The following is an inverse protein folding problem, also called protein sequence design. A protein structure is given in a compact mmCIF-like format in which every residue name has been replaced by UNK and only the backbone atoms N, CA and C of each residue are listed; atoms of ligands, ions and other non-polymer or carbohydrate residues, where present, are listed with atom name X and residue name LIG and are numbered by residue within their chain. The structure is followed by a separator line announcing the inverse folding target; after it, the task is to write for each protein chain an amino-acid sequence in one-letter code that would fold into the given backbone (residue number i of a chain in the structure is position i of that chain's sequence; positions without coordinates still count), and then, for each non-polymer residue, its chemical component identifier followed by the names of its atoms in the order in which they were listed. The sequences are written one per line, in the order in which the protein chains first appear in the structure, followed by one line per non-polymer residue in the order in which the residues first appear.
data_IF_177065940680
#
_entry.id   IF_177065940680
#
_cell.length_a   1.000
_cell.length_b   1.000
_cell.length_c   1.000
_cell.angle_alpha   90.00
_cell.angle_beta   90.00
_cell.angle_gamma   90.00
#
_symmetry.space_group_name_H-M   'P 1'
#
loop_
_entity.id
_entity.type
_entity.pdbx_description
1 polymer ?
#
# COMPACT_ATOMS: atom_id res chain seq x y z
N UNK A 1 -17.14 11.40 3.98
CA UNK A 1 -15.97 10.85 4.25
C UNK A 1 -15.57 11.69 5.48
N UNK A 2 -16.13 12.73 5.75
CA UNK A 2 -15.42 13.59 6.78
C UNK A 2 -15.87 12.70 8.27
N UNK A 3 -16.96 12.10 8.30
CA UNK A 3 -17.57 11.65 9.23
C UNK A 3 -16.85 10.24 9.80
N UNK A 4 -16.33 9.21 9.07
CA UNK A 4 -15.56 8.64 9.34
C UNK A 4 -14.32 8.76 10.26
N UNK A 5 -13.66 10.23 9.92
CA UNK A 5 -12.55 10.69 11.20
C UNK A 5 -13.17 10.76 12.35
N UNK A 6 -14.49 12.16 12.07
CA UNK A 6 -15.22 12.57 13.33
C UNK A 6 -15.98 10.95 14.26
N UNK A 7 -16.12 9.50 13.57
CA UNK A 7 -16.56 8.23 14.64
C UNK A 7 -15.25 7.89 14.97
N UNK A 8 -13.92 7.94 14.04
CA UNK A 8 -12.59 7.26 14.82
C UNK A 8 -12.47 7.82 15.66
N UNK A 9 -11.93 9.37 16.10
CA UNK A 9 -12.04 10.09 16.83
C UNK A 9 -12.94 9.90 18.44
N UNK A 10 -13.81 9.46 17.94
CA UNK A 10 -14.84 9.37 19.16
C UNK A 10 -14.66 7.87 19.85
N UNK A 11 -14.59 7.08 18.83
CA UNK A 11 -14.12 5.72 19.31
C UNK A 11 -12.90 5.93 20.00
N UNK A 12 -11.73 6.70 19.30
CA UNK A 12 -10.64 6.79 20.28
C UNK A 12 -10.89 7.34 21.73
N UNK A 13 -11.03 8.21 21.71
CA UNK A 13 -12.00 9.26 23.34
C UNK A 13 -12.77 8.23 24.16
N UNK A 14 -13.63 7.52 23.27
CA UNK A 14 -14.27 6.41 24.39
C UNK A 14 -13.30 5.13 24.82
N UNK A 15 -12.25 4.75 23.81
CA UNK A 15 -11.25 3.29 24.46
C UNK A 15 -10.57 3.73 25.24
N UNK A 16 -9.76 4.88 25.16
CA UNK A 16 -8.89 5.81 25.97
C UNK A 16 -9.21 5.55 27.35
N UNK A 17 -10.98 6.53 27.46
CA UNK A 17 -11.11 6.54 28.88
C UNK A 17 -11.50 5.11 29.13
N UNK A 18 -12.16 4.04 28.54
CA UNK A 18 -12.72 2.68 28.94
C UNK A 18 -11.41 2.20 29.39
N UNK A 19 -10.45 2.11 28.60
CA UNK A 19 -9.28 1.48 29.01
C UNK A 19 -7.98 2.01 30.00
N UNK A 20 -8.13 2.90 30.20
CA UNK A 20 -7.62 3.95 30.96
C UNK A 20 -5.99 4.33 30.12
N UNK A 21 -6.07 4.36 28.98
CA UNK A 21 -4.79 4.42 28.37
C UNK A 21 -4.44 6.17 27.89
N UNK A 22 -3.75 6.14 27.57
CA UNK A 22 -3.30 7.70 27.32
C UNK A 22 -3.67 7.80 25.91
N UNK A 23 -4.98 9.00 25.64
CA UNK A 23 -5.21 8.83 24.15
C UNK A 23 -4.10 9.29 23.06
N UNK A 24 -3.14 9.85 23.73
CA UNK A 24 -2.00 10.07 22.28
C UNK A 24 -1.40 8.77 22.18
N UNK A 25 -1.22 7.81 22.77
CA UNK A 25 -1.01 6.19 22.12
C UNK A 25 -1.88 5.85 21.27
N UNK A 26 -3.37 6.05 21.02
CA UNK A 26 -3.86 5.55 20.22
C UNK A 26 -4.19 7.07 18.64
N UNK A 27 -3.65 6.46 17.90
CA UNK A 27 -3.11 7.20 16.35
C UNK A 27 -4.40 6.50 15.20
N UNK A 28 -4.64 7.43 14.36
CA UNK A 28 -5.78 7.45 13.76
C UNK A 28 -4.99 7.80 12.36
N UNK A 29 -4.99 6.87 11.75
CA UNK A 29 -4.73 6.32 10.57
C UNK A 29 -5.78 7.08 8.96
N UNK A 30 -5.59 7.68 7.94
CA UNK A 30 -6.36 7.95 7.03
C UNK A 30 -6.38 7.13 6.05
N UNK A 31 -7.27 5.98 5.53
CA UNK A 31 -7.00 4.79 4.87
C UNK A 31 -7.79 5.45 3.47
N UNK A 32 -6.61 5.54 2.42
CA UNK A 32 -7.28 6.06 1.31
C UNK A 32 -6.65 4.85 0.12
N UNK A 33 -7.95 4.24 -0.47
CA UNK A 33 -7.36 3.31 -1.25
C UNK A 33 -7.13 3.31 -2.51
N UNK A 34 -6.54 2.63 -3.08
CA UNK A 34 -5.85 2.96 -4.63
C UNK A 34 -6.94 3.12 -5.79
N UNK A 35 -7.02 3.84 -6.92
CA UNK A 35 -8.01 3.92 -7.77
C UNK A 35 -8.55 3.05 -8.44
N UNK A 36 -8.01 1.89 -8.24
CA UNK A 36 -8.71 0.11 -8.77
C UNK A 36 -10.17 0.21 -8.08
N UNK A 37 -10.40 0.48 -6.69
CA UNK A 37 -11.03 0.23 -5.82
C UNK A 37 -12.26 1.30 -5.90
N UNK A 38 -11.86 2.44 -7.10
CA UNK A 38 -13.34 3.09 -7.03
C UNK A 38 -14.23 2.34 -8.34
N UNK A 39 -13.40 1.95 -8.91
CA UNK A 39 -14.17 0.95 -10.35
C UNK A 39 -15.28 0.30 -9.94
N UNK A 40 -15.99 0.17 -10.57
CA UNK A 40 -17.50 -0.68 -10.85
C UNK A 40 -16.94 -2.63 -10.94
N UNK A 41 -16.25 -2.49 -11.70
CA UNK A 41 -15.29 -3.42 -11.34
C UNK A 41 -14.00 -3.56 -10.72
N UNK A 42 -13.81 -3.84 -9.12
CA UNK A 42 -12.77 -3.30 -8.83
C UNK A 42 -11.10 -3.94 -9.19
N UNK A 43 -10.31 -3.42 -9.36
CA UNK A 43 -9.02 -3.70 -10.15
C UNK A 43 -7.93 -3.11 -9.34
N UNK A 44 -7.80 -3.22 -8.09
CA UNK A 44 -6.88 -2.55 -6.91
C UNK A 44 -6.03 -4.08 -6.51
N UNK A 45 -6.31 -5.37 -6.93
CA UNK A 45 -5.23 -6.38 -6.89
C UNK A 45 -4.24 -6.72 -8.61
N UNK A 46 -4.97 -6.38 -9.59
CA UNK A 46 -4.61 -6.24 -10.74
C UNK A 46 -4.11 -4.97 -10.98
N UNK A 47 -4.49 -3.70 -11.10
CA UNK A 47 -4.43 -2.38 -11.76
C UNK A 47 -4.61 -2.29 -13.28
N UNK A 48 -5.71 -3.67 -13.75
CA UNK A 48 -6.10 -2.92 -15.13
C UNK A 48 -7.28 -1.86 -15.06
N UNK A 49 -6.48 -0.93 -15.00
CA UNK A 49 -7.15 0.54 -15.35
C UNK A 49 -7.44 0.82 -16.50
N UNK A 50 -8.78 1.36 -16.68
CA UNK A 50 -9.14 1.95 -17.82
C UNK A 50 -8.40 3.39 -18.03
N UNK A 51 -8.64 3.82 -19.56
CA UNK A 51 -8.11 5.09 -20.04
C UNK A 51 -8.83 6.53 -18.99
N UNK A 52 -8.24 7.21 -18.95
CA UNK A 52 -7.11 7.76 -19.08
C UNK A 52 -5.67 6.81 -17.92
N UNK A 53 -6.07 6.72 -17.34
CA UNK A 53 -5.60 5.78 -16.06
C UNK A 53 -4.81 4.69 -16.23
N UNK A 54 -5.01 4.28 -17.20
CA UNK A 54 -4.11 2.61 -17.58
C UNK A 54 -4.69 2.50 -18.97
N UNK A 55 -3.64 1.47 -19.98
CA UNK A 55 -3.56 1.68 -21.32
C UNK A 55 -4.24 0.88 -22.10
N UNK A 56 -5.28 0.38 -21.37
CA UNK A 56 -6.63 -0.12 -22.24
C UNK A 56 -7.80 -0.47 -20.97
N UNK A 57 -8.84 -0.62 -21.49
CA UNK A 57 -9.83 -1.29 -21.22
C UNK A 57 -9.96 -2.84 -20.77
N UNK A 58 -10.19 -3.22 -19.32
CA UNK A 58 -10.10 -4.68 -18.94
C UNK A 58 -11.18 -5.44 -20.20
N UNK A 59 -10.99 -6.46 -20.95
CA UNK A 59 -11.40 -7.49 -21.30
C UNK A 59 -11.83 -8.96 -20.57
N UNK A 60 -13.16 -8.98 -20.04
CA UNK A 60 -13.12 -10.89 -19.23
C UNK A 60 -12.71 -11.29 -20.53
N UNK A 61 -12.02 -12.73 -20.31
CA UNK A 61 -11.48 -13.26 -21.05
C UNK A 61 -12.33 -14.52 -21.79
N UNK A 62 -13.39 -14.55 -20.89
CA UNK A 62 -14.83 -15.23 -21.76
C UNK A 62 -15.52 -14.46 -22.34
N UNK A 63 -15.70 -13.19 -22.43
CA UNK A 63 -16.45 -12.19 -23.68
C UNK A 63 -15.97 -11.99 -24.60
N UNK A 64 -14.56 -12.02 -25.09
CA UNK A 64 -14.39 -12.01 -26.03
C UNK A 64 -12.59 -13.22 -26.01
N UNK A 65 -12.75 -14.13 -26.65
CA UNK A 65 -11.29 -15.42 -26.38
C UNK A 65 -10.43 -14.77 -27.76
N UNK A 66 -10.39 -13.50 -28.70
CA UNK A 66 -9.88 -13.79 -29.57
C UNK A 66 -9.42 -12.12 -28.87
N UNK A 67 -9.37 -11.38 -28.34
CA UNK A 67 -9.25 -10.34 -27.27
C UNK A 67 -7.85 -10.40 -27.56
N UNK A 68 -6.81 -9.17 -27.23
CA UNK A 68 -5.38 -8.93 -26.60
C UNK A 68 -5.19 -9.07 -25.33
N UNK A 69 -4.10 -10.20 -24.58
CA UNK A 69 -4.14 -10.12 -23.60
C UNK A 69 -4.64 -8.91 -22.78
N UNK A 70 -4.87 -9.13 -21.74
CA UNK A 70 -5.37 -7.57 -20.43
C UNK A 70 -3.80 -6.97 -19.82
N UNK A 71 -3.42 -6.03 -20.23
CA UNK A 71 -2.37 -5.06 -19.92
C UNK A 71 -2.80 -4.04 -18.69
N UNK A 72 -1.50 -3.79 -17.92
CA UNK A 72 -1.55 -3.20 -16.86
C UNK A 72 -0.32 -2.39 -16.90
N UNK A 73 0.49 -2.49 -17.75
CA UNK A 73 1.59 -1.63 -18.20
C UNK A 73 1.63 -0.85 -19.81
N UNK A 74 1.73 -0.21 -19.57
CA UNK A 74 2.57 1.06 -20.80
C UNK A 74 3.85 0.36 -21.55
N UNK A 75 3.13 0.37 -23.11
CA UNK A 75 4.59 0.11 -23.66
C UNK A 75 5.72 1.84 -23.80
N UNK A 76 7.12 1.14 -24.32
CA UNK A 76 7.86 1.91 -24.63
C UNK A 76 7.63 3.29 -25.37
N UNK A 77 6.88 3.18 -26.37
CA UNK A 77 5.93 4.11 -27.29
C UNK A 77 4.88 4.47 -26.50
N UNK A 78 4.60 4.60 -25.89
CA UNK A 78 3.29 5.36 -25.15
C UNK A 78 3.69 5.88 -23.36
N UNK A 79 4.74 6.64 -23.97
CA UNK A 79 5.32 6.98 -22.59
C UNK A 79 4.08 8.51 -22.59
N UNK A 80 3.83 9.13 -23.26
CA UNK A 80 3.00 10.24 -23.22
C UNK A 80 1.68 9.85 -22.33
N UNK A 81 1.01 8.81 -23.07
CA UNK A 81 -0.21 8.14 -22.60
C UNK A 81 -0.28 7.77 -20.54
N UNK A 82 1.46 6.98 -20.84
CA UNK A 82 1.79 6.94 -18.92
C UNK A 82 1.93 8.05 -17.98
N UNK A 83 2.40 9.34 -18.97
CA UNK A 83 2.30 10.60 -18.34
C UNK A 83 1.17 10.99 -17.80
N UNK A 84 0.10 10.71 -19.00
CA UNK A 84 -1.13 11.45 -18.78
C UNK A 84 -1.89 10.72 -17.88
N UNK A 85 -1.60 9.31 -17.47
CA UNK A 85 -2.38 8.36 -16.30
C UNK A 85 -1.91 8.71 -15.13
N UNK A 86 -0.40 8.89 -14.97
CA UNK A 86 0.39 9.56 -13.95
C UNK A 86 -0.63 10.87 -13.57
N UNK A 87 -0.59 11.56 -14.20
CA UNK A 87 -1.28 13.05 -14.05
C UNK A 87 -2.90 12.69 -13.59
N UNK A 88 -3.49 12.05 -13.98
CA UNK A 88 -5.04 11.67 -13.76
C UNK A 88 -4.85 11.02 -12.50
N UNK A 89 -4.56 10.03 -12.29
CA UNK A 89 -4.30 9.49 -10.92
C UNK A 89 -3.52 10.25 -9.85
N UNK A 90 -2.71 11.36 -9.99
CA UNK A 90 -2.50 12.38 -8.98
C UNK A 90 -3.63 13.24 -8.79
N UNK A 91 -4.01 13.84 -9.55
CA UNK A 91 -5.47 14.31 -9.84
C UNK A 91 -6.72 14.02 -8.73
N UNK A 92 -6.73 12.71 -8.97
CA UNK A 92 -7.70 11.75 -7.95
C UNK A 92 -7.08 11.26 -6.61
N UNK A 93 -5.92 11.60 -6.08
CA UNK A 93 -5.35 11.85 -4.89
C UNK A 93 -5.10 12.67 -4.61
N UNK A 94 -5.06 13.70 -5.10
CA UNK A 94 -5.10 14.93 -4.57
C UNK A 94 -6.41 15.51 -4.20
N UNK A 95 -7.41 15.21 -5.08
CA UNK A 95 -8.48 15.68 -4.59
C UNK A 95 -9.33 15.45 -3.51
N UNK A 96 -9.61 13.71 -3.23
CA UNK A 96 -9.36 13.36 -2.25
C UNK A 96 -8.60 13.92 -0.26
N UNK A 97 -7.47 14.28 -1.01
CA UNK A 97 -6.32 14.80 -0.07
C UNK A 97 -7.36 16.03 0.59
N UNK A 98 -7.22 17.05 -0.24
CA UNK A 98 -8.25 18.20 -0.48
C UNK A 98 -9.19 18.39 0.48
N UNK A 99 -10.39 17.09 -0.13
CA UNK A 99 -11.46 17.04 0.87
C UNK A 99 -11.25 17.17 2.37
N UNK A 100 -10.25 15.97 2.94
CA UNK A 100 -10.21 16.41 4.22
C UNK A 100 -9.29 17.35 4.85
N UNK A 101 -8.39 17.92 3.99
CA UNK A 101 -7.55 18.97 4.20
C UNK A 101 -8.46 20.76 4.48
N UNK A 102 -9.54 20.68 3.68
CA UNK A 102 -10.27 21.91 4.06
C UNK A 102 -11.43 21.99 5.00
N UNK A 103 -11.05 20.80 5.93
CA UNK A 103 -11.84 21.15 7.08
C UNK A 103 -10.68 20.86 8.51
N UNK A 104 -9.87 22.23 8.78
CA UNK A 104 -9.21 22.12 10.06
C UNK A 104 -9.29 21.36 11.12
N UNK A 105 -10.33 20.91 11.89
CA UNK A 105 -10.73 19.85 12.80
C UNK A 105 -10.77 18.71 12.25
N UNK A 106 -11.32 18.18 11.02
CA UNK A 106 -10.83 16.97 10.58
C UNK A 106 -9.56 16.78 10.16
N UNK A 107 -8.74 17.18 9.78
CA UNK A 107 -7.14 17.16 9.83
C UNK A 107 -6.50 17.28 10.68
N UNK A 108 -6.57 17.61 11.72
CA UNK A 108 -6.00 17.61 12.74
C UNK A 108 -6.47 16.31 13.59
N UNK A 109 -7.69 15.79 13.52
CA UNK A 109 -7.48 14.25 13.80
C UNK A 109 -6.98 12.74 13.62
N UNK A 110 -6.95 13.65 12.51
CA UNK A 110 -5.87 12.19 11.74
C UNK A 110 -4.49 11.86 11.93
N UNK A 111 -3.75 11.28 12.45
CA UNK A 111 -2.47 11.13 12.62
C UNK A 111 -1.60 11.07 11.36
N UNK A 112 -1.47 9.96 10.96
CA UNK A 112 -1.50 9.71 9.60
C UNK A 112 -1.92 9.34 8.19
N UNK A 113 -1.45 8.74 6.87
CA UNK A 113 -1.79 9.01 5.73
C UNK A 113 -1.64 7.81 5.38
N UNK A 114 -2.74 6.17 5.12
CA UNK A 114 -2.28 5.05 4.72
C UNK A 114 -2.81 4.82 2.71
N UNK A 115 -1.80 5.12 2.07
CA UNK A 115 -2.75 4.89 0.78
C UNK A 115 -2.54 3.02 0.87
N UNK A 116 -3.69 2.33 0.53
CA UNK A 116 -3.45 1.03 0.73
C UNK A 116 -4.14 0.24 -0.48
N UNK A 117 -3.58 -0.94 -0.55
CA UNK A 117 -3.36 -1.72 -2.04
C UNK A 117 -3.26 -1.65 -3.19
N UNK A 118 -2.04 -0.49 -3.39
CA UNK A 118 -1.58 -0.18 -4.41
C UNK A 118 -0.85 -0.96 -5.47
N UNK A 119 -1.30 -1.39 -6.60
CA UNK A 119 -0.43 -2.50 -7.32
C UNK A 119 0.39 -2.03 -8.33
N UNK A 120 0.00 -0.77 -8.90
CA UNK A 120 1.14 -0.14 -9.56
C UNK A 120 2.08 0.86 -9.10
N UNK A 121 3.50 0.92 -10.09
CA UNK A 121 4.60 1.83 -9.33
C UNK A 121 3.95 3.53 -10.19
N UNK A 122 3.85 3.73 -11.59
CA UNK A 122 3.15 5.06 -11.70
C UNK A 122 2.23 5.17 -10.68
N UNK A 123 1.14 4.44 -9.90
CA UNK A 123 0.28 5.17 -9.12
C UNK A 123 0.39 5.38 -7.71
N UNK A 124 1.81 4.84 -7.60
CA UNK A 124 3.32 5.03 -6.04
C UNK A 124 3.32 6.75 -6.69
N UNK A 125 4.26 6.86 -8.05
CA UNK A 125 4.55 8.36 -8.24
C UNK A 125 3.39 9.08 -8.30
N UNK A 126 2.25 9.26 -8.87
CA UNK A 126 0.90 9.80 -8.69
C UNK A 126 0.88 10.51 -7.11
N UNK A 127 0.71 9.36 -6.33
CA UNK A 127 0.06 9.42 -4.87
C UNK A 127 1.55 10.44 -4.28
N UNK A 128 2.66 10.45 -4.33
CA UNK A 128 3.67 11.06 -3.96
C UNK A 128 3.83 12.81 -4.56
N UNK A 129 3.40 12.90 -5.94
CA UNK A 129 2.94 14.01 -6.68
C UNK A 129 1.55 14.45 -6.02
N UNK A 130 0.74 13.77 -5.29
CA UNK A 130 -0.64 14.20 -5.27
C UNK A 130 -0.10 14.96 -3.41
N UNK A 131 0.72 14.64 -2.93
CA UNK A 131 0.93 15.16 -1.61
C UNK A 131 1.92 15.98 -1.49
N UNK A 132 3.09 16.09 -2.70
CA UNK A 132 3.80 17.06 -2.57
C UNK A 132 2.97 18.32 -3.04
N UNK A 133 1.96 17.82 -3.99
CA UNK A 133 1.06 19.31 -4.25
C UNK A 133 0.19 19.53 -3.08
N UNK A 134 -0.50 18.81 -2.12
CA UNK A 134 -1.29 19.45 -1.16
C UNK A 134 -0.14 20.20 -0.17
N UNK A 135 1.18 19.47 -0.35
CA UNK A 135 2.50 20.94 0.73
C UNK A 135 2.04 21.75 0.30
N UNK A 136 2.59 21.54 -1.68
CA UNK A 136 2.62 22.99 -2.00
C UNK A 136 1.66 23.96 -1.67
N UNK A 137 0.02 23.34 -1.88
CA UNK A 137 -0.82 24.54 -1.32
C UNK A 137 -1.14 25.01 0.31
N UNK A 138 -0.47 25.13 0.48
CA UNK A 138 -0.23 26.18 1.87
C UNK A 138 -0.02 25.19 3.00
N UNK A 139 -0.22 24.11 3.40
CA UNK A 139 -0.19 23.45 4.24
C UNK A 139 1.32 23.60 4.80
N UNK A 140 1.38 23.77 6.34
CA UNK A 140 2.29 24.19 7.12
C UNK A 140 3.17 23.06 7.54
N UNK A 141 4.47 23.21 8.00
CA UNK A 141 5.45 22.02 8.11
C UNK A 141 4.47 21.54 9.91
N UNK A 142 3.99 21.80 10.53
CA UNK A 142 3.07 21.38 11.89
C UNK A 142 1.85 20.41 11.70
N UNK A 143 1.65 20.73 9.99
CA UNK A 143 0.27 19.71 10.07
C UNK A 143 0.74 19.21 8.52
N UNK A 144 1.71 18.66 8.21
CA UNK A 144 2.27 17.32 7.31
C UNK A 144 1.85 16.58 8.37
N UNK A 145 1.54 15.22 7.68
CA UNK A 145 1.25 13.92 7.95
C UNK A 145 2.24 13.06 8.03
N UNK A 146 2.84 12.37 8.26
CA UNK A 146 3.53 10.85 8.25
C UNK A 146 2.67 10.30 6.98
N UNK A 147 3.26 9.24 6.46
CA UNK A 147 2.40 8.88 5.58
C UNK A 147 2.76 7.57 4.72
N UNK A 148 2.37 6.95 4.25
CA UNK A 148 2.87 5.21 3.66
C UNK A 148 2.10 4.92 2.67
N UNK A 149 2.49 3.92 1.41
CA UNK A 149 1.88 3.43 0.47
C UNK A 149 2.11 2.12 0.76
N UNK A 150 1.21 1.24 0.97
CA UNK A 150 1.18 -0.17 0.68
C UNK A 150 1.11 -0.96 -0.77
N UNK A 151 1.79 -1.64 -0.80
CA UNK A 151 1.96 -2.38 -1.76
C UNK A 151 0.49 -3.68 -2.09
N UNK A 152 0.53 -3.80 -2.91
CA UNK A 152 -0.60 -5.66 -3.13
C UNK A 152 0.35 -6.43 -3.64
N UNK A 153 0.69 -7.98 -2.97
CA UNK A 153 1.34 -8.99 -3.94
C UNK A 153 0.43 -10.04 -4.04
N UNK A 154 -0.27 -9.65 -5.45
CA UNK A 154 -0.93 -11.04 -5.54
C UNK A 154 -0.08 -12.53 -6.33
N UNK A 155 -0.20 -13.37 -5.42
CA UNK A 155 0.24 -14.43 -5.55
C UNK A 155 1.85 -14.47 -5.07
N UNK A 156 2.48 -13.35 -4.50
CA UNK A 156 4.13 -12.94 -4.00
C UNK A 156 4.69 -11.98 -4.72
N UNK A 157 4.02 -11.38 -5.76
CA UNK A 157 4.90 -10.78 -6.72
C UNK A 157 3.72 -9.54 -6.89
N UNK A 158 4.60 -8.38 -7.37
CA UNK A 158 3.68 -7.39 -7.26
C UNK A 158 3.31 -7.15 -8.75
N UNK A 159 2.01 -7.18 -8.95
CA UNK A 159 1.20 -6.88 -9.73
C UNK A 159 1.38 -5.97 -11.41
N UNK A 160 2.04 -5.11 -11.73
CA UNK A 160 2.57 -4.37 -12.70
C UNK A 160 3.37 -5.23 -13.30
N UNK A 161 2.77 -5.20 -14.93
CA UNK A 161 3.81 -5.84 -15.78
C UNK A 161 5.30 -4.90 -16.27
N UNK A 162 6.21 -5.63 -16.96
CA UNK A 162 7.16 -4.97 -17.37
C UNK A 162 6.63 -4.71 -18.34
N UNK A 163 7.03 -3.62 -19.09
CA UNK A 163 7.01 -2.86 -20.20
C UNK A 163 7.62 -3.92 -21.20
N UNK A 164 6.88 -4.94 -21.92
CA UNK A 164 7.25 -5.11 -23.23
C UNK A 164 8.10 -4.43 -24.18
N UNK A 165 9.32 -4.76 -24.43
CA UNK A 165 10.12 -3.83 -25.76
C UNK A 165 8.57 -4.43 -27.04
N UNK A 166 9.22 -3.67 -28.12
CA UNK A 166 7.96 -3.35 -29.40
C UNK A 166 7.77 -4.79 -30.03
N UNK A 167 6.71 -5.57 -29.86
CA UNK A 167 6.50 -6.55 -30.21
C UNK A 167 6.41 -8.43 -29.10
N UNK A 168 6.92 -7.99 -27.76
CA UNK A 168 7.43 -9.10 -26.83
C UNK A 168 6.17 -8.82 -26.55
N UNK A 169 5.71 -10.33 -25.90
CA UNK A 169 5.02 -10.74 -25.00
C UNK A 169 5.19 -10.13 -23.45
N UNK A 170 4.23 -9.33 -22.46
CA UNK A 170 4.69 -9.06 -21.34
C UNK A 170 5.23 -10.54 -20.62
N UNK A 171 6.24 -9.99 -20.76
CA UNK A 171 7.65 -10.82 -19.97
C UNK A 171 7.43 -11.30 -18.60
N UNK A 172 6.66 -10.88 -17.78
CA UNK A 172 7.54 -10.89 -16.07
C UNK A 172 6.64 -9.52 -15.40
N UNK A 173 6.69 -8.96 -14.12
CA UNK A 173 6.27 -9.02 -12.88
C UNK A 173 7.33 -7.74 -12.92
N UNK A 174 7.25 -6.49 -12.60
CA UNK A 174 7.76 -5.89 -12.05
C UNK A 174 8.92 -6.19 -11.21
N UNK A 175 10.52 -5.58 -10.99
CA UNK A 175 11.39 -6.55 -10.27
C UNK A 175 10.90 -5.28 -8.76
N UNK A 176 11.47 -5.89 -7.73
CA UNK A 176 11.24 -5.03 -6.27
C UNK A 176 12.37 -3.68 -6.33
N UNK A 177 13.61 -3.73 -6.95
CA UNK A 177 14.25 -2.40 -7.24
C UNK A 177 13.25 -1.49 -8.16
N UNK A 178 12.48 -1.38 -8.85
CA UNK A 178 12.06 -0.83 -9.72
C UNK A 178 10.51 -0.63 -9.21
N UNK A 179 9.70 -1.28 -8.34
CA UNK A 179 8.62 -0.66 -7.06
C UNK A 179 9.49 0.40 -5.83
N UNK A 180 10.89 -0.13 -5.39
CA UNK A 180 11.58 0.52 -4.97
C UNK A 180 11.63 1.97 -5.59
N UNK A 181 12.33 2.10 -6.65
CA UNK A 181 12.16 3.09 -7.24
C UNK A 181 11.24 4.40 -7.22
N UNK A 182 10.39 3.67 -7.54
CA UNK A 182 8.48 4.42 -7.68
C UNK A 182 8.45 4.98 -5.88
N UNK A 183 8.96 4.24 -5.29
CA UNK A 183 9.06 4.91 -3.97
C UNK A 183 9.75 5.85 -3.30
N UNK A 184 10.64 5.82 -3.27
CA UNK A 184 12.05 6.15 -2.85
C UNK A 184 12.95 6.74 -4.40
N UNK A 185 13.17 6.60 -5.25
CA UNK A 185 13.30 7.07 -6.42
C UNK A 185 13.84 8.70 -6.36
N UNK A 186 14.62 9.56 -7.05
CA UNK A 186 15.27 10.79 -6.71
C UNK A 186 13.93 11.68 -7.09
N UNK A 187 13.12 12.39 -6.14
CA UNK A 187 12.21 13.67 -6.40
C UNK A 187 13.07 14.59 -7.57
N UNK A 188 14.69 14.28 -8.04
CA UNK A 188 14.83 15.68 -8.90
C UNK A 188 14.86 15.12 -10.36
N UNK A 189 14.56 13.88 -10.66
CA UNK A 189 13.46 13.28 -11.94
C UNK A 189 12.47 14.49 -11.90
N UNK A 190 12.51 15.67 -12.40
CA UNK A 190 11.61 15.93 -12.89
C UNK A 190 10.67 15.51 -14.26
N UNK A 191 9.73 15.17 -13.41
CA UNK A 191 8.62 14.24 -14.86
C UNK A 191 8.78 15.54 -15.53
N UNK A 192 8.01 15.73 -16.39
CA UNK A 192 8.07 16.26 -17.64
C UNK A 192 6.73 17.68 -17.20
N UNK A 193 7.61 18.86 -16.77
CA UNK A 193 7.00 19.73 -16.28
C UNK A 193 7.91 20.25 -14.87
N UNK A 194 8.38 19.54 -14.25
CA UNK A 194 9.58 20.61 -13.08
C UNK A 194 8.29 19.69 -11.86
N UNK A 195 7.16 18.94 -11.32
CA UNK A 195 6.91 18.26 -10.80
C UNK A 195 7.62 17.70 -9.40
N UNK A 196 7.27 18.09 -8.33
CA UNK A 196 7.93 17.79 -6.57
C UNK A 196 7.34 16.35 -6.76
N UNK A 197 8.30 15.26 -6.13
CA UNK A 197 7.63 14.09 -5.74
C UNK A 197 7.80 14.14 -4.20
N UNK A 198 6.94 13.86 -3.15
CA UNK A 198 6.96 13.59 -1.79
C UNK A 198 7.74 12.39 -1.78
N UNK A 199 8.51 12.03 -0.63
CA UNK A 199 8.99 10.51 0.05
C UNK A 199 8.17 9.98 1.12
N UNK A 200 7.70 9.14 1.10
CA UNK A 200 6.84 8.51 1.85
C UNK A 200 8.03 7.99 3.07
N UNK A 201 7.23 8.00 4.56
CA UNK A 201 7.95 7.84 5.52
C UNK A 201 8.05 6.14 5.48
N UNK A 202 7.11 5.24 5.03
CA UNK A 202 7.21 3.63 5.05
C UNK A 202 6.97 3.48 3.68
N UNK A 203 7.11 1.98 3.30
CA UNK A 203 7.03 1.21 2.61
C UNK A 203 6.09 0.03 3.33
N UNK A 204 5.10 -0.20 2.91
CA UNK A 204 4.02 -1.57 3.29
C UNK A 204 3.21 -2.46 2.21
N UNK A 205 2.99 -3.74 3.17
CA UNK A 205 2.68 -4.70 2.25
C UNK A 205 0.92 -4.85 2.95
N UNK A 206 -0.29 -5.14 2.41
CA UNK A 206 -0.72 -5.01 2.52
C UNK A 206 -1.99 -5.77 1.35
N UNK A 207 -3.51 -6.35 2.23
CA UNK A 207 -4.47 -7.31 1.49
C UNK A 207 -3.25 -8.19 0.13
N UNK A 208 -2.33 -9.00 1.19
CA UNK A 208 -1.69 -10.25 0.75
C UNK A 208 -1.74 -11.47 1.89
N UNK A 209 -2.01 -12.35 0.88
CA UNK A 209 -1.92 -13.79 2.19
C UNK A 209 -0.38 -13.56 2.58
N UNK A 210 -0.58 -13.62 4.19
CA UNK A 210 0.76 -13.84 5.02
C UNK A 210 1.89 -15.02 4.02
N UNK A 211 1.10 -16.00 3.54
CA UNK A 211 2.24 -17.19 2.81
C UNK A 211 3.41 -16.13 1.59
N UNK A 212 2.56 -15.24 1.12
CA UNK A 212 2.95 -14.73 0.14
C UNK A 212 3.63 -13.38 0.68
N UNK A 213 3.86 -12.82 1.71
CA UNK A 213 4.37 -11.77 2.55
C UNK A 213 5.45 -11.48 2.82
N UNK A 214 6.25 -12.60 2.88
CA UNK A 214 7.40 -13.18 3.32
C UNK A 214 8.71 -12.76 2.27
N UNK A 215 7.94 -13.32 0.79
CA UNK A 215 9.10 -13.87 -0.40
C UNK A 215 8.71 -12.07 -1.06
N UNK A 216 7.76 -10.98 -0.48
CA UNK A 216 7.99 -9.97 -1.08
C UNK A 216 8.54 -8.76 0.10
N UNK A 217 8.43 -9.05 1.08
CA UNK A 217 10.01 -8.14 2.50
C UNK A 217 10.73 -8.73 1.72
N UNK A 218 11.40 -10.11 1.42
CA UNK A 218 12.75 -10.40 1.43
C UNK A 218 13.13 -9.60 0.45
N UNK A 219 12.51 -9.88 -1.04
CA UNK A 219 13.02 -9.14 -2.57
C UNK A 219 13.42 -7.84 -1.98
N UNK A 220 12.04 -7.01 -1.63
CA UNK A 220 11.88 -5.21 -1.48
C UNK A 220 13.09 -5.57 -0.55
N UNK A 221 13.66 -5.83 0.59
CA UNK A 221 14.60 -5.52 1.92
C UNK A 221 15.97 -5.65 1.65
N UNK A 222 15.92 -6.56 0.13
CA UNK A 222 17.25 -6.96 -0.29
C UNK A 222 17.80 -5.73 -1.41
N UNK A 223 16.68 -5.39 -2.23
CA UNK A 223 16.55 -4.06 -3.20
C UNK A 223 16.58 -3.53 -2.03
N UNK A 224 16.78 -3.08 -0.78
CA UNK A 224 16.71 -1.70 -0.10
C UNK A 224 18.05 -1.40 0.17
N UNK A 225 18.67 -2.67 1.00
CA UNK A 225 19.85 -2.98 1.31
C UNK A 225 20.78 -2.13 -0.30
N UNK A 226 20.92 -3.19 -1.25
CA UNK A 226 21.34 -2.38 -2.43
C UNK A 226 21.48 -0.64 -2.89
N UNK A 227 20.27 -0.54 -2.75
CA UNK A 227 20.39 1.05 -2.94
C UNK A 227 21.32 1.81 -1.92
N UNK A 228 21.75 1.30 -0.58
CA UNK A 228 22.55 1.77 0.41
C UNK A 228 21.97 3.56 0.92
N UNK A 229 20.65 3.26 0.76
CA UNK A 229 19.84 4.61 1.49
C UNK A 229 20.58 4.99 2.88
N UNK A 230 20.55 5.99 3.22
CA UNK A 230 21.10 6.45 4.66
C UNK A 230 20.27 6.68 5.50
N UNK A 231 19.22 6.74 4.74
CA UNK A 231 17.56 6.82 5.65
C UNK A 231 16.99 5.10 5.73
N UNK A 232 16.65 5.04 6.91
CA UNK A 232 15.90 3.68 6.97
C UNK A 232 14.35 3.86 6.65
N UNK A 233 13.69 3.69 5.61
CA UNK A 233 12.05 3.94 5.90
C UNK A 233 11.34 2.63 6.66
N UNK A 234 10.11 2.99 7.50
CA UNK A 234 9.42 2.08 8.21
C UNK A 234 9.14 1.18 7.30
N UNK A 235 8.98 -0.09 7.71
CA UNK A 235 7.79 -1.25 7.39
C UNK A 235 6.69 -1.44 7.56
N UNK A 236 5.59 -1.16 6.63
CA UNK A 236 4.00 -1.60 7.20
C UNK A 236 3.31 -3.01 6.81
N UNK A 237 3.28 -3.87 7.82
CA UNK A 237 2.88 -5.55 7.50
C UNK A 237 0.95 -5.50 7.88
N UNK A 238 0.82 -5.76 6.93
CA UNK A 238 -0.87 -5.63 6.54
C UNK A 238 -1.27 -6.83 6.40
N UNK A 239 -1.24 -8.09 6.09
CA UNK A 239 -1.98 -9.14 5.79
C UNK A 239 -3.12 -9.55 5.89
N UNK A 240 -3.62 -10.12 4.87
CA UNK A 240 -4.93 -10.78 4.91
C UNK A 240 -4.88 -11.80 6.11
N UNK A 241 -6.20 -12.39 6.75
CA UNK A 241 -6.41 -13.05 7.95
C UNK A 241 -6.59 -14.48 7.72
N UNK A 242 -5.55 -14.91 6.66
CA UNK A 242 -5.97 -16.45 6.45
C UNK A 242 -6.29 -16.71 4.60
N UNK A 243 -7.33 -16.01 4.88
CA UNK A 243 -7.91 -16.23 3.37
C UNK A 243 -7.58 -15.37 2.22
N UNK A 244 -7.76 -16.11 1.23
CA UNK A 244 -7.35 -15.56 -0.04
C UNK A 244 -8.41 -14.68 -1.11
N UNK A 245 -8.20 -14.03 -1.90
CA UNK A 245 -9.53 -13.60 -2.30
C UNK A 245 -9.00 -13.82 -3.99
N UNK A 246 -10.14 -14.67 -4.94
CA UNK A 246 -9.91 -15.29 -6.03
C UNK A 246 -10.57 -14.52 -6.79
N UNK A 247 -9.71 -13.39 -7.67
CA UNK A 247 -10.23 -12.59 -8.78
C UNK A 247 -11.03 -13.22 -9.66
N UNK A 248 -11.32 -14.22 -9.92
CA UNK A 248 -11.89 -15.08 -11.11
C UNK A 248 -13.31 -15.32 -10.47
N UNK A 249 -13.39 -15.99 -9.38
CA UNK A 249 -15.32 -16.12 -8.76
C UNK A 249 -15.06 -15.34 -7.67
N UNK A 250 -14.30 -14.16 -7.38
CA UNK A 250 -14.74 -12.83 -6.57
C UNK A 250 -15.10 -13.57 -5.21
N UNK A 251 -14.81 -14.67 -4.54
CA UNK A 251 -15.16 -15.01 -3.55
C UNK A 251 -13.41 -15.46 -2.80
N UNK A 252 -13.59 -14.88 -1.18
CA UNK A 252 -13.10 -15.71 -0.36
C UNK A 252 -12.93 -16.83 0.20
N UNK A 253 -12.09 -17.60 -0.27
CA UNK A 253 -11.51 -19.28 0.10
C UNK A 253 -10.05 -19.25 1.24
N UNK A 254 -10.02 -20.34 1.28
CA UNK A 254 -8.58 -20.64 2.66
C UNK A 254 -7.91 -21.04 1.57
N UNK A 255 -6.60 -20.24 1.61
CA UNK A 255 -5.16 -21.22 0.98
C UNK A 255 -5.23 -22.46 1.41
N UNK A 256 -5.25 -23.08 0.14
CA UNK A 256 -5.04 -24.57 0.33
C UNK A 256 -6.45 -25.26 0.55
N UNK A 257 -7.05 -24.63 0.75
CA UNK A 257 -8.98 -25.34 0.83
C UNK A 257 -9.20 -25.69 2.36
N UNK A 258 -8.40 -25.48 3.17
CA UNK A 258 -8.38 -26.09 4.86
C UNK A 258 -9.02 -24.76 5.66
N UNK A 259 -9.53 -24.51 6.27
CA UNK A 259 -9.81 -23.43 7.34
C UNK A 259 -8.44 -23.93 8.18
N UNK A 260 -7.63 -23.16 8.71
CA UNK A 260 -6.16 -23.16 9.72
C UNK A 260 -7.21 -23.11 11.28
N UNK A 261 -6.42 -23.41 12.08
CA UNK A 261 -6.41 -23.44 13.25
C UNK A 261 -6.11 -22.38 13.54
N UNK A 262 -6.25 -21.00 12.76
CA UNK A 262 -6.56 -19.73 12.78
C UNK A 262 -5.60 -18.86 13.86
N UNK A 263 -5.82 -17.61 14.17
CA UNK A 263 -4.92 -16.50 14.85
C UNK A 263 -3.37 -17.09 15.00
N UNK A 264 -3.02 -18.15 15.79
CA UNK A 264 -1.90 -18.49 16.16
C UNK A 264 -0.49 -18.62 15.26
N UNK A 265 -1.43 -19.53 14.00
CA UNK A 265 -0.26 -19.85 12.95
C UNK A 265 -0.46 -18.34 11.98
N UNK A 266 -1.32 -18.13 11.86
CA UNK A 266 -1.13 -16.65 10.80
C UNK A 266 -0.46 -15.78 11.77
N UNK A 267 -0.26 -15.64 13.41
CA UNK A 267 0.54 -14.57 14.54
C UNK A 267 2.20 -14.88 14.32
N UNK A 268 2.03 -16.40 14.67
CA UNK A 268 3.71 -17.05 14.27
C UNK A 268 3.93 -16.88 12.84
N UNK A 269 3.75 -17.04 11.74
CA UNK A 269 4.25 -16.65 10.41
C UNK A 269 4.50 -14.63 10.26
N UNK A 270 3.60 -14.42 11.12
CA UNK A 270 3.84 -12.59 10.76
C UNK A 270 4.90 -12.69 11.90
N UNK A 271 5.03 -13.09 13.01
CA UNK A 271 6.01 -13.02 13.18
C UNK A 271 7.50 -13.41 13.18
N UNK A 272 7.51 -14.51 12.54
CA UNK A 272 8.85 -14.81 11.42
C UNK A 272 9.17 -13.77 10.23
N UNK A 273 8.34 -13.45 9.66
CA UNK A 273 8.72 -12.03 8.51
C UNK A 273 9.26 -11.06 9.73
N UNK A 274 8.22 -10.48 10.71
CA UNK A 274 8.69 -9.64 11.34
C UNK A 274 10.06 -9.78 12.16
N UNK A 275 10.66 -10.68 12.52
CA UNK A 275 11.70 -11.19 12.72
C UNK A 275 12.93 -11.16 12.01
N UNK A 276 12.42 -11.82 10.55
CA UNK A 276 13.81 -11.37 9.77
C UNK A 276 13.88 -10.04 8.84
N UNK A 277 12.92 -9.30 8.84
CA UNK A 277 13.15 -8.25 8.15
C UNK A 277 13.74 -7.04 9.82
N UNK A 278 13.03 -7.66 10.74
CA UNK A 278 14.19 -6.76 11.63
C UNK A 278 15.79 -6.59 12.29
N UNK A 279 15.89 -8.16 11.60
CA UNK A 279 17.27 -9.03 11.59
C UNK A 279 18.12 -8.57 10.32
N UNK A 280 17.46 -8.16 8.68
CA UNK A 280 18.15 -7.86 7.88
C UNK A 280 18.55 -6.17 8.38
N UNK A 281 17.74 -5.62 9.06
CA UNK A 281 18.42 -3.92 9.48
C UNK A 281 18.73 -2.93 8.64
N UNK A 282 17.55 -3.00 7.99
CA UNK A 282 17.48 -2.01 6.60
C UNK A 282 16.37 -1.06 7.09
N UNK A 283 15.37 -1.44 8.21
CA UNK A 283 14.20 -0.49 8.16
C UNK A 283 14.15 0.19 9.70
N UNK A 284 13.73 1.48 9.58
CA UNK A 284 13.85 2.24 10.34
C UNK A 284 12.88 1.49 11.60
N UNK A 285 11.68 1.25 11.37
CA UNK A 285 11.12 0.62 12.31
C UNK A 285 9.98 0.00 11.82
N UNK A 286 8.80 -1.03 12.32
CA UNK A 286 7.93 -1.91 12.06
C UNK A 286 6.76 -2.12 12.52
N UNK A 287 5.69 -1.11 11.46
CA UNK A 287 4.54 -1.56 11.90
C UNK A 287 3.93 -2.69 11.61
N UNK A 288 2.78 -3.32 12.65
CA UNK A 288 2.42 -4.44 12.10
C UNK A 288 0.75 -4.80 12.56
N UNK A 289 -0.34 -5.40 11.60
CA UNK A 289 -1.33 -5.26 11.58
C UNK A 289 -1.90 -6.54 10.62
N UNK A 290 -3.53 -5.93 10.63
CA UNK A 290 -3.95 -6.73 9.09
C UNK A 290 -4.85 -6.15 8.67
N UNK A 291 -5.07 -7.14 7.31
CA UNK A 291 -6.30 -6.46 6.47
C UNK A 291 -7.59 -7.28 6.48
N UNK A 292 -8.23 -7.60 4.99
CA UNK A 292 -9.06 -8.73 5.16
C UNK A 292 -9.47 -9.60 5.91
N UNK A 293 -10.39 -9.91 6.43
CA UNK A 293 -10.70 -11.17 7.23
C UNK A 293 -9.36 -11.49 8.78
N UNK A 294 -9.16 -10.40 9.17
CA UNK A 294 -8.16 -10.24 10.18
C UNK A 294 -9.21 -9.98 11.26
N UNK A 295 -9.53 -10.38 12.61
CA UNK A 295 -10.21 -10.10 13.73
C UNK A 295 -8.90 -9.96 14.92
N UNK A 296 -10.17 -9.59 16.17
CA UNK A 296 -9.55 -9.34 17.48
C UNK A 296 -8.77 -10.82 17.69
N UNK A 297 -9.04 -11.64 17.24
CA UNK A 297 -7.82 -13.38 17.60
C UNK A 297 -6.82 -13.13 17.08
N UNK A 298 -6.70 -12.69 15.68
CA UNK A 298 -5.52 -13.09 14.82
C UNK A 298 -4.91 -11.58 15.56
N UNK A 299 -5.28 -10.01 15.68
CA UNK A 299 -4.47 -9.60 16.81
C UNK A 299 -3.96 -9.82 18.18
N UNK A 300 -5.05 -10.44 18.67
CA UNK A 300 -4.24 -10.88 19.84
C UNK A 300 -2.92 -12.25 20.35
N UNK A 301 -3.69 -12.93 19.25
CA UNK A 301 -2.36 -14.02 19.02
C UNK A 301 -1.03 -13.17 18.43
N UNK A 302 -0.75 -12.38 17.06
CA UNK A 302 0.47 -11.27 16.79
C UNK A 302 1.01 -10.58 18.04
N UNK A 303 -0.07 -10.02 19.12
CA UNK A 303 0.51 -9.22 20.50
C UNK A 303 1.44 -10.20 21.18
N UNK A 304 0.89 -11.25 21.72
CA UNK A 304 1.25 -12.34 22.23
C UNK A 304 3.00 -13.37 21.47
N UNK A 305 3.10 -12.96 20.48
CA UNK A 305 4.01 -13.29 19.32
C UNK A 305 4.77 -12.57 19.46
N UNK A 306 4.60 -11.25 19.42
CA UNK A 306 5.88 -10.18 19.82
C UNK A 306 6.28 -9.99 20.52
N UNK A 307 5.74 -9.83 21.69
CA UNK A 307 5.76 -9.77 22.90
C UNK A 307 7.06 -10.98 23.60
N UNK A 308 6.73 -12.20 23.71
CA UNK A 308 7.14 -13.10 23.89
C UNK A 308 8.45 -13.21 23.30
N UNK A 309 9.17 -12.42 22.31
CA UNK A 309 10.22 -12.33 21.17
C UNK A 309 11.67 -11.21 21.52
N UNK A 310 11.05 -10.23 22.91
CA UNK A 310 11.70 -9.19 23.36
C UNK A 310 11.23 -8.04 23.25
N UNK A 311 11.72 -7.19 23.66
CA UNK A 311 11.29 -5.38 23.52
C UNK A 311 11.25 -4.98 22.38
N UNK A 312 9.79 -4.74 22.36
CA UNK A 312 9.01 -4.18 21.14
C UNK A 312 9.60 -1.78 21.27
N UNK A 313 10.93 -2.03 20.63
CA UNK A 313 11.06 -0.74 20.56
C UNK A 313 9.88 0.48 20.95
N UNK A 314 10.17 1.13 22.38
CA UNK A 314 9.27 2.07 22.55
C UNK A 314 9.71 3.24 21.26
N UNK A 315 8.23 3.95 20.84
CA UNK A 315 8.11 4.62 19.86
C UNK A 315 8.45 5.74 20.62
N UNK A 316 9.27 6.31 20.11
CA UNK A 316 9.93 8.05 20.70
C UNK A 316 9.23 8.92 19.71
#
# INVERSE_FOLDING_TARGET
MRSSVALAAEARSRFAAESHVPIDSIKIALSLAAYGASLPLPHEFDGFYPPPYGPQAYVHPSADPAAPPNRNAFRADERAQEAQAEAALTAFHLERLRAYAADAQTWRSIDALAFETVPLAREVRAIRRAVAALEDDGLKPEERKPWWVCAVYTGGEFPEQQQGGAGAASGGRLAARDVLAAYFGDSDVHGEGGARYAVPDAFGVNCTAVAHVAKAVAAVSDALEETGAAAQPWLVLKPNGGQTYDMDTRKWGWYGGESPSQGDEWAGQLGDIVRAATNKGVWGGILVGGCCKTGDGELRALAKVLDSNGPTGEIN
#
